data_IF_666985388966
#
_entry.id   IF_666985388966
#
_cell.length_a   1.000
_cell.length_b   1.000
_cell.length_c   1.000
_cell.angle_alpha   90.00
_cell.angle_beta   90.00
_cell.angle_gamma   90.00
#
_symmetry.space_group_name_H-M   'P 1'
#
loop_
_entity.id
_entity.type
_entity.pdbx_description
1 polymer ?
#
# COMPACT_ATOMS: atom_id res chain seq x y z
N UNK A 1 -18.82 1.43 30.48
CA UNK A 1 -18.26 2.41 29.31
C UNK A 1 -19.03 2.77 27.86
N UNK A 2 -19.62 3.40 27.44
CA UNK A 2 -19.90 4.11 25.64
C UNK A 2 -18.57 3.51 25.19
N UNK A 3 -18.55 2.43 24.30
CA UNK A 3 -17.46 2.36 23.43
C UNK A 3 -17.13 4.40 22.28
N UNK A 4 -16.60 4.90 22.46
CA UNK A 4 -15.98 6.05 22.02
C UNK A 4 -16.35 5.91 20.12
N UNK A 5 -17.60 6.53 19.57
CA UNK A 5 -17.34 6.20 17.99
C UNK A 5 -15.74 6.74 17.56
N UNK A 6 -15.44 6.33 16.58
CA UNK A 6 -14.17 6.74 16.28
C UNK A 6 -14.66 7.51 14.76
N UNK A 7 -15.55 7.08 14.26
CA UNK A 7 -16.17 7.86 12.88
C UNK A 7 -17.61 8.01 13.13
N UNK A 8 -17.91 9.19 12.95
CA UNK A 8 -19.29 9.85 13.07
C UNK A 8 -19.86 10.46 11.84
N UNK A 9 -18.92 10.84 10.51
CA UNK A 9 -19.07 11.49 9.60
C UNK A 9 -18.81 10.87 8.04
N UNK A 10 -19.25 11.26 6.77
CA UNK A 10 -18.36 10.16 5.87
C UNK A 10 -19.15 11.36 4.31
N UNK A 11 -17.97 11.33 3.74
CA UNK A 11 -17.94 11.82 2.05
C UNK A 11 -17.72 10.35 1.16
N UNK A 12 -18.60 10.69 0.07
CA UNK A 12 -18.79 9.79 -0.61
C UNK A 12 -19.07 10.17 -2.00
N UNK A 13 -18.56 9.40 -3.37
CA UNK A 13 -18.74 9.76 -4.46
C UNK A 13 -19.28 8.28 -5.42
N UNK A 14 -19.00 8.60 -6.54
CA UNK A 14 -18.79 7.40 -7.54
C UNK A 14 -18.26 7.66 -8.92
N UNK A 15 -17.94 6.20 -9.13
CA UNK A 15 -17.29 6.35 -10.79
C UNK A 15 -17.85 5.27 -11.35
N UNK A 16 -17.35 4.70 -12.71
CA UNK A 16 -18.77 3.87 -13.58
C UNK A 16 -18.58 2.55 -13.47
N UNK A 17 -17.36 2.15 -12.56
CA UNK A 17 -16.81 1.06 -12.80
C UNK A 17 -16.01 0.40 -11.28
N UNK A 18 -15.99 -0.78 -11.29
CA UNK A 18 -14.93 -0.70 -9.90
C UNK A 18 -13.95 -0.18 -9.51
N UNK A 19 -13.81 0.24 -8.16
CA UNK A 19 -12.64 0.82 -7.85
C UNK A 19 -11.46 -0.09 -7.40
N UNK A 20 -10.52 0.90 -8.60
CA UNK A 20 -9.28 -0.66 -8.42
C UNK A 20 -8.11 -0.55 -7.73
N UNK A 21 -7.77 1.15 -7.80
CA UNK A 21 -7.07 1.55 -7.05
C UNK A 21 -7.23 3.20 -5.96
N UNK A 22 -6.97 3.34 -4.91
CA UNK A 22 -6.79 4.74 -4.69
C UNK A 22 -5.58 5.05 -3.80
N UNK A 23 -5.19 6.22 -3.31
CA UNK A 23 -4.08 6.71 -2.80
C UNK A 23 -4.04 8.31 -2.69
N UNK A 24 -2.72 8.51 -1.67
CA UNK A 24 -2.74 10.15 -1.13
C UNK A 24 -1.51 10.63 -1.61
N UNK A 25 -1.52 11.89 -1.99
CA UNK A 25 -0.39 12.40 -1.95
C UNK A 25 0.32 12.18 -0.28
N UNK A 26 1.90 12.43 -0.38
CA UNK A 26 2.59 12.85 0.69
C UNK A 26 2.08 13.58 1.92
N UNK A 27 1.49 14.96 1.37
CA UNK A 27 1.05 16.06 2.14
C UNK A 27 0.04 16.17 2.83
N UNK A 28 -0.86 14.76 2.25
CA UNK A 28 -2.62 14.36 2.10
C UNK A 28 -3.30 15.67 1.35
N UNK A 29 -3.01 16.36 0.63
CA UNK A 29 -4.11 17.73 0.28
C UNK A 29 -4.90 17.12 -1.04
N UNK A 30 -4.03 15.84 -1.53
CA UNK A 30 -4.87 14.82 -3.18
C UNK A 30 -5.06 13.87 -2.93
N UNK A 31 -6.15 13.38 -2.70
CA UNK A 31 -6.14 12.19 -3.18
C UNK A 31 -6.76 11.38 -4.53
N UNK A 32 -5.95 10.28 -5.48
CA UNK A 32 -6.29 9.89 -6.41
C UNK A 32 -6.85 8.53 -6.09
N UNK A 33 -7.96 8.38 -7.20
CA UNK A 33 -8.82 7.17 -7.31
C UNK A 33 -8.94 6.31 -8.56
N UNK A 34 -8.84 5.25 -9.18
CA UNK A 34 -8.80 4.88 -10.42
C UNK A 34 -10.04 3.15 -10.54
N UNK A 35 -10.69 3.17 -11.49
CA UNK A 35 -11.30 2.35 -11.79
C UNK A 35 -11.28 1.73 -12.75
N UNK A 36 -11.71 0.65 -12.80
CA UNK A 36 -11.83 -0.72 -13.97
C UNK A 36 -12.32 -0.14 -15.24
N UNK A 37 -13.18 0.87 -15.22
CA UNK A 37 -12.79 1.28 -16.87
C UNK A 37 -12.25 2.30 -17.30
N UNK A 38 -10.81 2.68 -16.29
CA UNK A 38 -9.62 3.29 -16.99
C UNK A 38 -9.82 5.00 -16.32
N UNK A 39 -10.86 5.41 -15.32
CA UNK A 39 -11.14 6.65 -14.83
C UNK A 39 -10.32 6.87 -14.04
N UNK A 40 -9.50 8.17 -13.96
CA UNK A 40 -8.94 8.53 -12.77
C UNK A 40 -9.22 9.53 -12.11
N UNK A 41 -9.44 9.79 -10.77
CA UNK A 41 -10.45 11.26 -10.34
C UNK A 41 -9.79 11.76 -9.28
N UNK A 42 -9.20 13.01 -9.00
CA UNK A 42 -8.38 13.50 -8.66
C UNK A 42 -9.12 14.64 -7.44
N UNK A 43 -9.11 14.04 -6.27
CA UNK A 43 -9.87 15.54 -5.48
C UNK A 43 -8.63 15.91 -4.91
N UNK A 44 -9.21 17.41 -4.78
CA UNK A 44 -7.84 18.45 -4.02
C UNK A 44 -8.50 19.04 -3.21
N UNK A 45 -7.82 18.88 -2.11
CA UNK A 45 -8.53 18.93 -0.22
C UNK A 45 -8.21 20.41 -0.09
N UNK A 46 -7.30 20.95 -0.69
CA UNK A 46 -7.10 22.88 -0.58
C UNK A 46 -8.10 23.49 -1.07
N UNK A 47 -8.23 23.06 -3.00
CA UNK A 47 -9.44 23.54 -3.69
C UNK A 47 -10.38 23.46 -3.24
N UNK A 48 -10.71 22.58 -2.60
CA UNK A 48 -12.41 21.59 -2.71
C UNK A 48 -12.78 21.22 -3.45
N UNK A 49 -11.86 20.82 -4.96
CA UNK A 49 -12.80 20.74 -5.65
C UNK A 49 -12.23 19.17 -5.96
N UNK A 50 -13.26 18.36 -7.35
CA UNK A 50 -12.60 17.53 -7.64
C UNK A 50 -12.35 17.65 -9.17
N UNK A 51 -11.84 16.39 -9.91
CA UNK A 51 -11.17 16.29 -11.46
C UNK A 51 -11.20 15.28 -11.53
N UNK A 52 -12.03 14.93 -12.65
CA UNK A 52 -11.73 13.38 -13.46
C UNK A 52 -10.67 13.93 -14.47
N UNK A 53 -9.29 13.25 -13.89
CA UNK A 53 -7.92 13.51 -15.07
C UNK A 53 -8.07 12.47 -16.46
N UNK A 54 -8.67 11.72 -16.24
CA UNK A 54 -9.20 10.60 -17.19
C UNK A 54 -10.42 9.79 -17.44
N UNK A 55 -11.51 10.17 -18.01
CA UNK A 55 -12.94 9.96 -18.16
C UNK A 55 -12.89 8.36 -18.07
N UNK A 56 -14.05 7.54 -18.74
CA UNK A 56 -14.37 6.05 -19.12
C UNK A 56 -12.91 5.60 -20.26
N UNK A 57 -13.08 4.29 -19.91
CA UNK A 57 -11.81 3.63 -21.47
C UNK A 57 -11.67 2.36 -21.54
N UNK A 58 -11.95 1.54 -22.47
CA UNK A 58 -11.83 0.15 -22.52
C UNK A 58 -10.82 -1.20 -21.86
N UNK A 59 -9.84 0.33 -21.17
CA UNK A 59 -8.88 -0.68 -20.39
C UNK A 59 -8.94 0.04 -18.95
N UNK A 60 -8.63 -0.83 -17.59
CA UNK A 60 -8.39 -0.63 -16.38
C UNK A 60 -6.91 -0.10 -16.08
N UNK A 61 -7.26 0.88 -15.08
CA UNK A 61 -6.37 1.56 -14.59
C UNK A 61 -6.13 1.26 -12.72
N UNK A 62 -5.03 -0.39 -12.45
CA UNK A 62 -5.16 -0.92 -11.59
C UNK A 62 -3.75 -0.88 -10.61
N UNK A 63 -3.27 0.02 -10.63
CA UNK A 63 -2.45 0.80 -10.00
C UNK A 63 -2.05 2.33 -10.37
N UNK A 64 -2.08 2.90 -9.17
CA UNK A 64 -2.06 4.61 -8.77
C UNK A 64 -0.55 5.25 -7.90
N UNK A 65 -0.05 6.08 -8.02
CA UNK A 65 0.67 6.70 -7.00
C UNK A 65 1.32 8.12 -6.99
N UNK A 66 1.86 8.86 -6.17
CA UNK A 66 1.71 10.31 -6.58
C UNK A 66 3.71 10.13 -6.06
N UNK A 67 4.51 10.88 -6.80
CA UNK A 67 6.08 10.89 -6.02
C UNK A 67 5.82 11.37 -4.80
N UNK A 68 6.98 11.16 -4.49
CA UNK A 68 7.62 11.58 -2.59
C UNK A 68 7.14 13.22 -2.32
N UNK A 69 8.13 13.98 -4.05
CA UNK A 69 8.16 15.39 -4.11
C UNK A 69 6.61 15.94 -4.15
N UNK A 70 5.90 15.09 -4.99
CA UNK A 70 4.32 15.47 -5.36
C UNK A 70 4.07 15.96 -6.52
N UNK A 71 5.42 16.28 -7.48
CA UNK A 71 5.63 16.95 -8.54
C UNK A 71 4.72 15.56 -9.66
N UNK A 72 4.16 14.75 -9.63
CA UNK A 72 3.92 13.73 -10.12
C UNK A 72 3.04 13.14 -10.05
N UNK A 73 1.62 12.77 -10.76
CA UNK A 73 0.99 11.41 -10.13
C UNK A 73 0.93 10.39 -11.71
N UNK A 74 1.49 8.78 -11.41
CA UNK A 74 1.10 8.12 -12.16
C UNK A 74 -0.02 6.96 -12.25
N UNK A 75 -0.19 6.65 -13.18
CA UNK A 75 -1.50 5.55 -13.41
C UNK A 75 -0.66 4.31 -14.40
N UNK A 76 -1.20 3.63 -14.10
CA UNK A 76 -1.24 2.38 -15.53
C UNK A 76 -1.86 1.13 -14.76
N UNK A 77 -2.48 -0.14 -15.80
CA UNK A 77 -3.29 -1.02 -15.80
C UNK A 77 -2.89 -1.86 -17.19
N UNK A 78 -4.06 -2.18 -17.32
CA UNK A 78 -4.79 -3.17 -18.48
C UNK A 78 -3.97 -3.10 -19.76
N UNK A 79 -3.70 -1.64 -20.07
CA UNK A 79 -3.61 -1.46 -21.28
C UNK A 79 -1.73 -1.62 -21.88
N UNK A 80 -0.81 -1.72 -20.56
CA UNK A 80 0.68 -1.81 -21.11
C UNK A 80 1.00 -0.73 -21.09
N UNK A 81 0.55 0.43 -20.50
CA UNK A 81 0.95 2.07 -20.64
C UNK A 81 0.86 2.46 -19.03
N UNK A 82 2.01 3.46 -19.53
CA UNK A 82 2.43 4.47 -18.01
C UNK A 82 1.41 5.66 -18.35
N UNK A 83 0.89 6.05 -17.47
CA UNK A 83 0.50 7.50 -17.67
C UNK A 83 0.86 8.16 -16.47
N UNK A 84 1.70 9.50 -16.84
CA UNK A 84 1.87 10.32 -16.28
C UNK A 84 1.23 11.72 -16.41
N UNK A 85 0.87 12.28 -14.59
CA UNK A 85 0.17 13.80 -14.91
C UNK A 85 1.83 14.67 -13.99
N UNK A 86 1.90 15.43 -14.52
CA UNK A 86 2.69 16.87 -13.71
C UNK A 86 1.86 17.68 -13.06
N UNK A 87 1.97 18.20 -11.95
CA UNK A 87 1.10 18.97 -10.74
C UNK A 87 1.74 20.13 -10.88
N UNK A 88 1.33 20.74 -11.04
CA UNK A 88 2.03 22.25 -10.96
C UNK A 88 1.24 22.64 -9.98
N UNK A 89 2.65 23.42 -8.76
CA UNK A 89 2.24 24.07 -7.85
C UNK A 89 1.32 24.80 -7.91
N UNK A 90 0.38 25.80 -6.81
CA UNK A 90 -0.91 26.05 -6.26
C UNK A 90 -1.76 26.61 -7.53
N UNK A 91 -2.78 25.95 -7.80
CA UNK A 91 -3.86 26.61 -8.87
C UNK A 91 -3.13 26.58 -10.37
N UNK A 92 -2.43 25.42 -10.72
CA UNK A 92 -2.52 25.11 -12.06
C UNK A 92 -3.22 23.23 -12.23
N UNK A 93 -4.25 23.39 -12.68
CA UNK A 93 -4.55 22.05 -13.40
C UNK A 93 -3.28 20.88 -13.88
N UNK A 94 -3.38 19.76 -13.41
CA UNK A 94 -2.73 18.66 -13.58
C UNK A 94 -2.48 18.89 -15.27
N UNK A 95 -0.75 18.89 -15.56
CA UNK A 95 -0.99 18.62 -17.04
C UNK A 95 -0.24 16.61 -17.43
N UNK A 96 -1.22 16.21 -18.31
CA UNK A 96 -1.14 15.10 -18.78
C UNK A 96 0.09 15.13 -19.68
N UNK A 97 0.90 13.77 -19.21
CA UNK A 97 2.26 13.84 -20.52
C UNK A 97 1.63 12.25 -21.49
N UNK A 98 2.63 12.61 -22.76
CA UNK A 98 2.24 11.40 -23.59
C UNK A 98 2.13 9.76 -22.83
N UNK A 99 0.98 9.25 -23.22
CA UNK A 99 1.01 7.76 -22.45
C UNK A 99 2.31 7.16 -22.74
N UNK A 100 3.11 6.39 -22.09
CA UNK A 100 4.59 5.82 -22.41
C UNK A 100 3.87 4.13 -22.64
N UNK A 101 3.97 3.66 -23.82
CA UNK A 101 3.87 2.25 -24.12
C UNK A 101 5.06 1.13 -23.68
N UNK A 102 5.01 0.29 -22.44
CA UNK A 102 5.91 -0.68 -22.05
C UNK A 102 5.91 -1.98 -22.88
N UNK A 103 5.19 -2.37 -23.65
CA UNK A 103 5.34 -3.03 -24.77
C UNK A 103 5.21 -5.30 -23.71
N UNK A 104 5.14 -4.89 -22.27
CA UNK A 104 5.29 -6.14 -21.16
C UNK A 104 3.67 -6.42 -21.26
N UNK A 105 2.41 -5.50 -21.66
CA UNK A 105 1.13 -6.33 -21.52
C UNK A 105 0.56 -5.59 -19.85
N UNK A 106 -0.26 -6.24 -19.68
CA UNK A 106 -0.88 -5.74 -18.19
C UNK A 106 0.34 -5.01 -16.89
N UNK A 107 0.12 -3.45 -16.58
CA UNK A 107 0.88 -3.03 -15.64
C UNK A 107 0.39 -3.61 -14.23
N UNK A 108 0.59 -3.81 -13.78
CA UNK A 108 -0.14 -4.53 -12.28
C UNK A 108 0.90 -3.71 -10.95
N UNK A 109 1.89 -3.62 -10.90
CA UNK A 109 3.04 -3.59 -10.30
C UNK A 109 3.77 -2.24 -10.35
N UNK A 110 3.54 -1.20 -9.87
CA UNK A 110 4.38 -0.34 -10.15
C UNK A 110 4.21 1.10 -9.02
N UNK A 111 5.63 1.51 -8.38
CA UNK A 111 5.87 2.10 -7.26
C UNK A 111 6.86 3.31 -7.16
N UNK A 112 6.54 4.69 -6.41
CA UNK A 112 7.50 5.71 -6.65
C UNK A 112 8.49 5.13 -5.37
N UNK A 113 9.82 6.01 -5.74
CA UNK A 113 10.38 5.77 -4.58
C UNK A 113 10.55 6.83 -3.48
N UNK A 114 10.34 6.00 -2.38
CA UNK A 114 10.30 7.09 -0.76
C UNK A 114 11.29 8.19 -0.96
N UNK A 115 11.05 9.30 -0.43
CA UNK A 115 11.82 10.64 -0.08
C UNK A 115 12.79 10.98 -1.47
N UNK A 116 12.20 9.88 -2.96
CA UNK A 116 12.51 10.41 -4.40
C UNK A 116 12.25 10.70 -6.25
N UNK A 117 12.58 10.88 -6.84
CA UNK A 117 11.66 10.63 -7.66
C UNK A 117 11.94 9.46 -8.50
N UNK A 118 12.47 8.75 -8.38
CA UNK A 118 12.11 7.33 -9.73
C UNK A 118 11.30 6.51 -9.03
N UNK A 119 10.79 5.89 -10.29
CA UNK A 119 9.56 5.25 -10.36
C UNK A 119 10.13 4.23 -11.19
N UNK A 120 9.27 3.09 -10.05
CA UNK A 120 9.88 1.41 -11.01
C UNK A 120 8.66 1.34 -11.11
N UNK A 121 8.81 0.28 -12.34
CA UNK A 121 7.73 -0.45 -12.95
C UNK A 121 7.94 -1.60 -13.65
N UNK A 122 6.47 -2.90 -13.13
CA UNK A 122 7.36 -3.60 -13.71
C UNK A 122 6.38 -3.88 -15.36
N UNK A 123 7.00 -4.10 -16.24
CA UNK A 123 6.59 -4.85 -17.83
C UNK A 123 7.09 -6.09 -17.92
N UNK A 124 6.03 -7.41 -17.75
CA UNK A 124 5.89 -8.27 -17.57
C UNK A 124 6.98 -9.08 -17.00
N UNK A 125 8.15 -9.57 -17.71
CA UNK A 125 9.64 -9.87 -16.79
C UNK A 125 10.50 -8.80 -16.27
N UNK A 126 10.42 -7.74 -16.80
CA UNK A 126 11.70 -6.58 -16.54
C UNK A 126 11.17 -5.74 -15.71
N UNK A 127 11.73 -5.11 -14.82
CA UNK A 127 11.88 -3.98 -14.37
C UNK A 127 12.23 -2.48 -14.89
N UNK A 128 11.30 -1.86 -15.05
CA UNK A 128 12.01 -0.83 -15.43
C UNK A 128 12.13 0.53 -14.59
N UNK A 129 13.24 1.44 -14.98
CA UNK A 129 13.28 2.75 -13.96
C UNK A 129 12.94 4.16 -14.87
N UNK A 130 11.69 4.73 -14.41
CA UNK A 130 11.24 5.71 -14.60
C UNK A 130 12.34 7.20 -13.88
N UNK A 131 13.29 8.08 -14.59
CA UNK A 131 13.55 8.97 -13.54
C UNK A 131 13.20 10.32 -13.65
N UNK A 132 11.99 11.13 -12.42
CA UNK A 132 11.30 12.02 -12.41
C UNK A 132 12.30 12.94 -12.95
N UNK A 133 13.68 13.15 -12.36
CA UNK A 133 14.11 14.69 -12.24
C UNK A 133 14.79 14.56 -13.93
N UNK A 134 15.17 13.98 -14.74
CA UNK A 134 15.58 13.81 -16.21
C UNK A 134 14.43 13.59 -16.93
N UNK A 135 13.40 13.24 -16.34
CA UNK A 135 12.40 12.24 -17.51
C UNK A 135 12.81 11.77 -17.93
N UNK A 136 13.15 10.71 -17.95
CA UNK A 136 13.82 9.43 -18.82
C UNK A 136 13.72 8.30 -18.20
N UNK A 137 13.52 7.15 -18.85
CA UNK A 137 14.00 5.79 -18.68
C UNK A 137 15.47 5.86 -18.58
N UNK A 138 15.75 4.87 -16.99
CA UNK A 138 17.03 4.69 -16.77
C UNK A 138 17.28 3.47 -18.20
N UNK A 139 18.87 3.76 -18.53
CA UNK A 139 19.18 2.39 -19.23
C UNK A 139 19.32 1.09 -18.63
N UNK A 140 19.02 1.07 -17.65
CA UNK A 140 19.00 -0.52 -16.50
C UNK A 140 17.84 -0.84 -16.56
N UNK A 141 17.64 -2.40 -17.59
CA UNK A 141 16.73 -3.11 -17.25
C UNK A 141 16.68 -4.36 -16.37
N UNK A 142 15.80 -4.80 -15.66
CA UNK A 142 16.25 -5.82 -14.69
C UNK A 142 15.39 -6.76 -15.07
N UNK A 143 15.95 -7.62 -15.33
CA UNK A 143 15.17 -9.15 -15.90
C UNK A 143 14.74 -10.26 -14.62
N UNK A 144 14.42 -10.60 -14.75
CA UNK A 144 13.68 -11.61 -13.70
C UNK A 144 13.39 -12.62 -14.18
N UNK A 145 13.43 -14.03 -13.91
CA UNK A 145 13.09 -15.57 -14.57
C UNK A 145 11.23 -15.19 -14.96
N UNK A 146 10.93 -15.03 -14.44
CA UNK A 146 8.85 -14.65 -14.53
C UNK A 146 8.66 -13.57 -14.45
N UNK A 147 7.35 -13.47 -15.09
CA UNK A 147 6.41 -12.36 -14.92
C UNK A 147 6.71 -11.47 -13.11
N UNK A 148 7.45 -10.46 -12.68
CA UNK A 148 6.88 -10.01 -11.62
C UNK A 148 5.63 -9.64 -11.17
N UNK A 149 5.13 -9.93 -9.83
CA UNK A 149 3.95 -10.17 -9.40
C UNK A 149 3.51 -8.91 -8.23
N UNK A 150 4.61 -8.78 -7.87
CA UNK A 150 4.84 -7.59 -6.98
C UNK A 150 6.30 -6.50 -6.63
N UNK A 151 6.02 -5.78 -6.69
CA UNK A 151 7.15 -4.28 -6.00
C UNK A 151 7.18 -4.15 -5.02
N UNK A 152 8.02 -3.61 -3.77
CA UNK A 152 7.90 -2.77 -2.91
C UNK A 152 9.35 -2.43 -2.87
N UNK A 153 9.28 -0.46 -2.27
CA UNK A 153 10.90 -0.14 -2.08
C UNK A 153 10.85 0.08 -0.57
N UNK A 154 11.71 0.28 0.19
CA UNK A 154 12.14 -0.04 1.87
C UNK A 154 11.83 1.79 1.89
N UNK A 155 11.31 1.84 2.98
CA UNK A 155 10.78 3.05 3.79
C UNK A 155 11.91 4.08 3.47
N UNK A 156 13.11 4.10 3.80
CA UNK A 156 14.35 4.86 3.58
C UNK A 156 14.59 5.16 1.48
N UNK A 157 13.69 4.94 0.70
CA UNK A 157 14.18 4.54 -0.37
C UNK A 157 14.92 3.66 -1.13
N UNK A 158 16.38 3.13 -0.23
CA UNK A 158 17.61 2.73 -0.53
C UNK A 158 17.35 0.90 -1.15
N UNK A 159 16.28 0.78 -1.20
CA UNK A 159 16.29 -0.88 -1.64
C UNK A 159 14.76 -0.49 -2.23
N UNK A 160 14.57 -1.75 -3.44
CA UNK A 160 13.47 -2.03 -4.49
C UNK A 160 13.96 -3.28 -4.07
N UNK A 161 12.69 -3.70 -3.96
CA UNK A 161 12.21 -5.55 -4.32
C UNK A 161 11.17 -5.84 -5.07
N UNK A 162 11.74 -6.74 -5.71
CA UNK A 162 10.12 -7.57 -6.65
C UNK A 162 10.42 -9.24 -6.61
N UNK A 163 9.21 -9.79 -6.96
CA UNK A 163 9.09 -10.90 -7.15
C UNK A 163 8.04 -11.06 -8.15
N UNK A 164 9.05 -12.50 -8.53
CA UNK A 164 8.10 -13.55 -9.65
C UNK A 164 8.05 -15.16 -9.07
N UNK A 165 7.54 -15.58 -9.96
CA UNK A 165 7.85 -16.97 -9.50
C UNK A 165 9.27 -17.58 -9.52
N UNK A 166 9.56 -18.45 -8.23
CA UNK A 166 10.61 -19.12 -8.06
C UNK A 166 11.81 -17.98 -7.22
N UNK A 167 11.45 -16.78 -7.51
CA UNK A 167 12.79 -15.27 -7.50
C UNK A 167 11.71 -13.78 -6.39
N UNK A 168 12.87 -13.81 -5.71
CA UNK A 168 12.44 -12.42 -4.87
C UNK A 168 13.66 -12.05 -5.12
N UNK A 169 14.07 -10.96 -5.84
CA UNK A 169 15.39 -10.11 -6.05
C UNK A 169 15.15 -9.23 -5.17
N UNK A 170 16.25 -7.96 -4.74
CA UNK A 170 16.69 -7.16 -3.66
C UNK A 170 17.22 -6.21 -4.87
N UNK A 171 16.80 -5.23 -4.94
CA UNK A 171 18.13 -3.64 -5.58
C UNK A 171 18.36 -3.04 -4.67
N UNK A 172 19.71 -2.37 -5.03
CA UNK A 172 20.22 -0.74 -4.63
C UNK A 172 20.31 0.01 -5.56
N UNK A 173 19.25 0.66 -5.99
CA UNK A 173 18.75 1.67 -7.23
C UNK A 173 20.26 2.71 -7.56
N UNK A 174 20.80 3.10 -6.12
CA UNK A 174 21.68 4.00 -6.32
C UNK A 174 23.76 3.08 -7.30
N UNK A 175 23.50 2.03 -6.75
CA UNK A 175 24.57 1.27 -6.66
C UNK A 175 24.59 -0.27 -7.27
N UNK A 176 23.46 -0.29 -7.56
CA UNK A 176 23.18 -1.91 -8.72
C UNK A 176 23.98 -1.46 -10.30
N UNK A 177 24.46 -2.44 -10.65
CA UNK A 177 25.22 -2.34 -11.81
C UNK A 177 26.03 -3.61 -12.06
N UNK A 178 26.35 -4.13 -12.91
CA UNK A 178 26.64 -5.65 -13.53
C UNK A 178 27.90 -5.52 -12.74
N UNK A 179 28.71 -5.00 -12.01
CA UNK A 179 29.74 -4.89 -11.17
C UNK A 179 28.64 -5.65 -9.53
N UNK A 180 27.85 -4.88 -9.64
CA UNK A 180 27.55 -5.30 -8.07
C UNK A 180 25.56 -5.86 -8.10
N UNK A 181 25.84 -6.67 -8.69
CA UNK A 181 24.25 -7.54 -9.31
C UNK A 181 23.00 -7.53 -8.02
N UNK A 182 21.94 -7.80 -8.30
CA UNK A 182 20.62 -7.10 -7.40
C UNK A 182 21.20 -8.61 -6.58
N UNK A 183 20.72 -8.99 -4.82
CA UNK A 183 20.77 -9.79 -4.06
C UNK A 183 19.36 -10.64 -4.53
N UNK A 184 19.83 -12.08 -4.84
CA UNK A 184 18.41 -12.69 -5.47
C UNK A 184 18.57 -13.65 -4.18
N UNK A 185 16.70 -14.39 -4.05
CA UNK A 185 17.05 -15.28 -3.34
C UNK A 185 15.87 -16.02 -3.76
N UNK A 186 15.99 -17.77 -3.85
CA UNK A 186 14.84 -18.68 -4.46
C UNK A 186 14.19 -18.77 -3.38
N UNK A 187 12.55 -18.79 -4.31
CA UNK A 187 11.56 -19.00 -3.44
C UNK A 187 10.75 -20.30 -4.11
N UNK A 188 9.89 -20.82 -3.10
CA UNK A 188 9.75 -21.94 -3.58
C UNK A 188 7.86 -21.56 -4.79
N UNK A 189 7.13 -20.69 -4.43
CA UNK A 189 6.02 -20.73 -5.50
C UNK A 189 6.43 -18.35 -5.58
N UNK A 190 5.41 -18.31 -5.82
CA UNK A 190 5.12 -16.66 -6.38
C UNK A 190 5.02 -16.09 -5.50
N UNK A 191 5.52 -14.83 -5.00
CA UNK A 191 5.22 -13.83 -4.53
C UNK A 191 4.22 -13.05 -4.90
N UNK A 192 2.86 -12.86 -4.13
CA UNK A 192 2.17 -12.01 -4.53
C UNK A 192 2.28 -10.67 -4.03
N UNK A 193 2.26 -10.24 -3.00
CA UNK A 193 2.52 -9.11 -2.33
C UNK A 193 4.00 -9.08 -1.61
N UNK A 194 4.26 -8.04 -1.59
CA UNK A 194 5.47 -7.52 -1.09
C UNK A 194 5.63 -6.13 -0.02
N UNK A 195 5.94 -6.26 1.69
CA UNK A 195 5.60 -5.08 2.00
C UNK A 195 7.53 -4.88 2.29
N UNK A 196 8.47 -3.86 2.97
CA UNK A 196 8.96 -3.46 3.93
C UNK A 196 8.30 -3.08 5.54
N UNK A 197 8.55 -2.90 5.89
CA UNK A 197 8.49 -2.29 7.56
C UNK A 197 8.94 -1.01 7.37
N UNK A 198 8.42 -0.37 8.59
CA UNK A 198 8.57 1.25 8.10
C UNK A 198 10.26 1.30 8.32
N UNK A 199 11.27 1.07 9.45
CA UNK A 199 12.58 1.00 9.77
C UNK A 199 13.28 0.23 8.36
N UNK A 200 12.45 -0.24 7.71
CA UNK A 200 13.74 -1.04 6.71
C UNK A 200 14.07 -2.37 7.17
N UNK A 201 14.15 -2.60 8.72
CA UNK A 201 14.14 -4.16 8.89
C UNK A 201 13.71 -5.10 8.66
N UNK A 202 12.56 -5.23 7.95
CA UNK A 202 12.00 -7.02 7.18
C UNK A 202 11.49 -6.22 5.96
N UNK A 203 11.19 -7.18 5.35
CA UNK A 203 10.91 -7.75 4.18
C UNK A 203 10.13 -8.78 4.21
N UNK A 204 8.43 -8.55 4.07
CA UNK A 204 7.35 -9.50 4.19
C UNK A 204 7.03 -10.00 2.68
N UNK A 205 7.03 -11.15 2.09
CA UNK A 205 6.13 -11.66 0.97
C UNK A 205 5.21 -12.63 1.72
N UNK A 206 3.94 -12.47 1.24
CA UNK A 206 2.71 -13.17 0.95
C UNK A 206 2.74 -13.87 -0.60
N UNK A 207 2.18 -15.22 -0.56
CA UNK A 207 3.19 -16.20 -1.33
C UNK A 207 1.58 -17.08 -1.82
N UNK A 208 1.67 -17.42 -3.36
CA UNK A 208 0.70 -18.46 -3.85
C UNK A 208 0.48 -19.55 -3.03
N UNK A 209 1.44 -20.15 -2.39
CA UNK A 209 1.40 -21.27 -1.73
C UNK A 209 0.86 -21.79 -0.67
N UNK A 210 0.44 -20.61 0.19
CA UNK A 210 -0.47 -20.16 1.30
C UNK A 210 0.72 -20.12 2.49
N UNK A 211 1.84 -19.36 2.34
CA UNK A 211 2.93 -19.49 3.08
C UNK A 211 3.32 -18.05 2.98
N UNK A 212 3.63 -17.33 4.14
CA UNK A 212 4.36 -15.64 4.74
C UNK A 212 5.95 -16.27 4.91
N UNK A 213 6.80 -15.42 4.18
CA UNK A 213 7.92 -15.19 4.44
C UNK A 213 8.51 -13.82 4.61
N UNK A 214 9.26 -13.96 5.76
CA UNK A 214 9.76 -12.95 6.84
C UNK A 214 11.26 -12.67 6.51
N UNK A 215 11.79 -11.62 5.92
CA UNK A 215 13.36 -11.76 6.21
C UNK A 215 13.39 -10.58 6.74
N UNK A 216 14.43 -10.90 7.52
CA UNK A 216 15.00 -10.00 9.12
C UNK A 216 16.07 -8.74 8.02
N UNK A 217 16.27 -8.05 8.72
CA UNK A 217 17.32 -6.71 8.76
C UNK A 217 18.34 -7.32 7.12
N UNK A 218 18.10 -6.54 6.21
CA UNK A 218 19.02 -6.44 5.11
C UNK A 218 18.56 -7.48 4.03
N UNK A 219 17.51 -8.28 4.19
CA UNK A 219 17.21 -9.64 3.49
C UNK A 219 18.37 -10.29 3.79
N UNK A 220 19.26 -10.85 4.71
CA UNK A 220 20.56 -11.51 4.29
C UNK A 220 19.93 -12.49 4.73
N UNK A 221 20.49 -13.87 4.64
CA UNK A 221 20.51 -15.12 5.00
C UNK A 221 18.72 -15.60 4.34
N UNK A 222 18.16 -16.95 5.70
CA UNK A 222 16.98 -17.64 4.92
C UNK A 222 15.61 -16.94 5.58
N UNK A 223 14.93 -16.51 4.43
CA UNK A 223 13.47 -15.85 5.51
C UNK A 223 12.95 -17.30 7.01
N UNK A 224 12.15 -16.19 7.73
CA UNK A 224 11.05 -17.31 8.28
C UNK A 224 10.16 -17.74 7.17
N UNK A 225 9.78 -18.65 7.88
CA UNK A 225 8.39 -18.95 6.84
C UNK A 225 7.15 -19.11 8.24
N UNK A 226 6.06 -19.20 7.56
CA UNK A 226 4.71 -19.14 8.35
C UNK A 226 4.09 -19.78 7.77
N UNK A 227 2.90 -20.89 8.02
CA UNK A 227 2.38 -21.71 6.64
C UNK A 227 0.66 -21.78 7.69
N UNK A 228 0.13 -23.06 7.20
CA UNK A 228 -1.16 -23.24 7.69
C UNK A 228 -2.00 -22.26 7.27
N UNK A 229 -2.28 -21.22 6.16
CA UNK A 229 -3.03 -20.22 5.86
C UNK A 229 -4.31 -20.83 5.15
N UNK A 230 -5.53 -20.95 5.40
CA UNK A 230 -6.95 -20.85 4.42
C UNK A 230 -6.34 -21.21 3.20
N UNK A 231 -5.81 -19.54 2.56
CA UNK A 231 -5.67 -19.29 1.14
C UNK A 231 -4.54 -18.67 1.00
N UNK A 232 -4.25 -18.15 0.00
CA UNK A 232 -2.70 -17.58 -0.86
C UNK A 232 -3.09 -16.30 -0.11
N UNK A 233 -2.08 -15.40 0.72
CA UNK A 233 -1.66 -15.05 1.22
C UNK A 233 -1.53 -13.17 0.16
N UNK A 234 -2.80 -12.38 0.08
CA UNK A 234 -2.66 -11.30 -1.01
C UNK A 234 -2.60 -10.17 -0.45
N UNK A 235 -2.50 -10.20 1.32
CA UNK A 235 -3.10 -8.61 1.68
C UNK A 235 -1.64 -8.72 2.65
N UNK A 236 -0.52 -7.65 2.91
CA UNK A 236 0.03 -7.13 3.78
C UNK A 236 -0.07 -5.75 4.55
N UNK A 237 0.46 -5.72 5.69
CA UNK A 237 0.32 -4.10 6.16
C UNK A 237 1.35 -4.15 7.19
N UNK A 238 2.41 -3.84 6.98
CA UNK A 238 3.45 -2.98 8.59
C UNK A 238 3.05 -2.12 9.49
N UNK A 239 3.44 -2.28 10.49
CA UNK A 239 2.70 -0.79 11.53
C UNK A 239 3.97 -0.19 11.54
N UNK A 240 4.19 1.16 11.46
CA UNK A 240 5.34 2.43 11.81
C UNK A 240 5.22 3.14 12.97
N UNK A 241 4.44 2.51 13.84
CA UNK A 241 4.48 3.51 15.31
C UNK A 241 5.87 3.71 15.79
N UNK A 242 6.21 4.77 15.58
CA UNK A 242 7.24 5.31 16.59
C UNK A 242 7.96 5.36 17.38
N UNK A 243 8.93 4.94 18.04
CA UNK A 243 9.57 4.54 19.59
C UNK A 243 9.25 2.96 19.31
N UNK A 244 8.83 2.29 18.78
CA UNK A 244 8.20 0.89 18.51
C UNK A 244 9.65 -0.13 17.87
N UNK A 245 10.11 -0.88 18.71
CA UNK A 245 11.39 -1.68 18.67
C UNK A 245 11.01 -2.50 17.27
N UNK A 246 9.75 -3.50 17.40
CA UNK A 246 9.20 -4.33 17.02
C UNK A 246 8.05 -3.63 16.23
N UNK A 247 7.98 -3.44 14.74
CA UNK A 247 6.55 -3.42 14.11
C UNK A 247 5.80 -4.55 14.18
N UNK A 248 4.23 -4.04 13.97
CA UNK A 248 3.48 -5.15 13.88
C UNK A 248 3.27 -5.73 12.47
N UNK A 249 3.05 -7.09 11.99
CA UNK A 249 3.09 -7.12 11.07
C UNK A 249 1.12 -7.70 10.67
N UNK A 250 0.12 -7.07 9.78
CA UNK A 250 -1.00 -7.80 9.27
C UNK A 250 -1.09 -8.82 7.99
N UNK A 251 -1.45 -9.99 7.95
CA UNK A 251 -1.61 -10.39 6.93
C UNK A 251 -3.30 -11.07 6.69
N UNK A 252 -3.48 -11.41 5.36
CA UNK A 252 -4.98 -11.56 5.18
C UNK A 252 -4.83 -12.40 4.53
N UNK A 253 -5.60 -13.82 4.62
CA UNK A 253 -5.71 -15.10 3.94
C UNK A 253 -6.87 -15.77 3.94
N UNK A 254 -8.19 -15.48 2.62
CA UNK A 254 -9.53 -15.43 2.82
C UNK A 254 -9.97 -14.68 3.81
N UNK A 255 -11.31 -14.91 4.65
CA UNK A 255 -11.74 -13.76 5.49
C UNK A 255 -10.77 -13.94 6.97
N UNK A 256 -10.06 -14.42 7.11
CA UNK A 256 -8.78 -14.12 8.22
C UNK A 256 -7.47 -13.31 7.91
N UNK A 257 -7.88 -12.35 8.79
CA UNK A 257 -6.55 -11.37 8.96
C UNK A 257 -5.91 -11.83 10.13
N UNK A 258 -4.59 -12.19 10.46
CA UNK A 258 -3.62 -12.41 11.19
C UNK A 258 -2.92 -11.37 11.54
N UNK A 259 -2.22 -10.90 12.66
CA UNK A 259 -1.61 -10.01 13.41
C UNK A 259 -0.51 -10.52 14.39
N UNK A 260 0.78 -10.55 13.74
CA UNK A 260 1.52 -10.76 14.20
C UNK A 260 2.67 -10.10 14.73
N UNK A 261 2.91 -10.38 15.98
CA UNK A 261 4.05 -9.59 16.86
C UNK A 261 4.89 -11.13 17.09
N UNK A 262 6.53 -9.87 17.38
CA UNK A 262 7.46 -10.43 17.53
C UNK A 262 7.56 -10.85 19.27
N UNK A 263 7.67 -11.55 19.35
CA UNK A 263 8.12 -12.47 20.97
C UNK A 263 8.77 -11.28 21.51
N UNK A 264 10.17 -11.33 21.33
CA UNK A 264 11.08 -10.25 21.36
C UNK A 264 12.36 -9.57 20.16
N UNK A 265 12.51 -8.26 20.46
CA UNK A 265 12.93 -7.49 19.25
C UNK A 265 14.23 -8.48 18.58
N UNK A 266 14.15 -8.62 16.98
CA UNK A 266 15.12 -9.16 16.47
C UNK A 266 15.07 -11.10 16.89
N UNK A 267 13.74 -11.68 17.61
CA UNK A 267 13.92 -13.03 17.38
C UNK A 267 12.98 -13.44 16.27
N UNK A 268 13.46 -14.49 16.17
CA UNK A 268 12.66 -15.36 15.49
C UNK A 268 11.22 -16.10 15.52
N UNK A 269 11.16 -16.13 17.14
CA UNK A 269 9.80 -16.15 17.58
C UNK A 269 8.57 -14.96 17.06
N UNK A 270 7.83 -15.85 16.57
CA UNK A 270 6.51 -14.52 16.11
C UNK A 270 4.74 -15.52 16.77
N UNK A 271 4.31 -14.32 17.76
CA UNK A 271 2.82 -14.83 18.02
C UNK A 271 1.89 -14.06 16.92
N UNK A 272 1.02 -15.26 16.38
CA UNK A 272 -0.43 -15.34 15.74
C UNK A 272 -1.10 -14.74 16.23
N UNK A 273 -2.16 -13.46 16.35
CA UNK A 273 -3.36 -13.72 16.94
C UNK A 273 -4.28 -13.38 15.63
N UNK A 274 -5.54 -14.52 15.55
CA UNK A 274 -6.32 -14.33 14.49
C UNK A 274 -7.41 -13.05 14.78
N UNK A 275 -7.88 -12.38 13.90
CA UNK A 275 -9.05 -11.02 13.80
C UNK A 275 -10.34 -11.33 13.13
N UNK A 276 -11.01 -12.10 14.08
CA UNK A 276 -12.38 -13.06 13.24
C UNK A 276 -13.24 -11.79 13.47
N UNK A 277 -13.78 -11.37 12.40
CA UNK A 277 -15.04 -10.65 12.02
C UNK A 277 -15.43 -10.67 10.79
N UNK A 278 -14.77 -10.98 9.80
CA UNK A 278 -15.21 -11.02 7.78
C UNK A 278 -15.70 -12.26 7.94
N UNK A 279 -17.20 -12.00 7.10
CA UNK A 279 -17.85 -13.08 6.50
C UNK A 279 -17.18 -13.73 5.30
N UNK A 280 -16.14 -12.62 4.51
CA UNK A 280 -16.13 -12.93 3.34
C UNK A 280 -14.33 -12.83 2.82
N UNK A 281 -14.04 -12.70 1.58
CA UNK A 281 -12.52 -12.47 1.49
C UNK A 281 -12.03 -10.97 1.90
N UNK A 282 -11.06 -10.95 2.67
CA UNK A 282 -10.26 -9.40 3.18
C UNK A 282 -9.85 -9.34 2.14
N UNK A 283 -9.80 -8.16 1.01
CA UNK A 283 -9.32 -7.21 -0.24
C UNK A 283 -8.07 -6.59 0.38
N UNK A 284 -8.39 -5.54 1.72
CA UNK A 284 -7.45 -4.55 1.87
C UNK A 284 -7.19 -4.02 3.12
N UNK A 285 -6.29 -4.09 3.72
CA UNK A 285 -5.50 -3.83 4.99
C UNK A 285 -4.32 -2.47 5.06
N UNK A 286 -4.51 -1.66 6.12
CA UNK A 286 -3.91 -1.02 6.13
C UNK A 286 -3.90 -0.24 7.41
N UNK A 287 -2.29 -0.22 8.19
CA UNK A 287 -2.41 0.47 9.15
C UNK A 287 -2.12 2.37 9.17
N UNK A 288 -3.20 2.46 10.25
CA UNK A 288 -3.02 4.22 9.93
C UNK A 288 -1.54 4.48 10.34
N UNK A 289 -0.76 5.94 9.59
CA UNK A 289 0.77 6.11 9.75
C UNK A 289 0.99 6.76 11.27
N UNK A 290 1.70 6.51 11.69
CA UNK A 290 2.37 6.79 12.99
C UNK A 290 1.72 5.99 14.41
N UNK A 291 0.79 5.13 14.21
CA UNK A 291 0.22 4.03 14.61
C UNK A 291 -0.41 2.66 14.56
N UNK A 292 -0.95 1.84 15.85
CA UNK A 292 -1.06 0.35 15.78
C UNK A 292 -2.62 0.22 15.07
N UNK A 293 -3.80 1.13 14.92
CA UNK A 293 -4.67 1.04 14.23
C UNK A 293 -4.48 0.72 12.98
N UNK A 294 -5.31 -0.76 13.02
CA UNK A 294 -5.57 -1.50 11.26
C UNK A 294 -6.76 -0.84 11.16
N UNK A 295 -6.75 -0.52 9.82
CA UNK A 295 -7.97 -0.93 9.34
C UNK A 295 -7.93 -2.02 8.23
N UNK A 296 -9.12 -3.11 7.91
CA UNK A 296 -9.15 -4.32 7.27
C UNK A 296 -10.67 -4.17 6.63
N UNK A 297 -10.88 -4.07 5.50
CA UNK A 297 -12.04 -4.33 4.43
C UNK A 297 -12.50 -5.31 3.38
N UNK A 298 -13.37 -5.48 3.39
CA UNK A 298 -14.10 -6.61 2.70
C UNK A 298 -14.59 -6.86 1.69
N UNK A 299 -15.18 -7.94 0.85
CA UNK A 299 -15.92 -8.32 0.00
C UNK A 299 -17.53 -8.42 0.41
N UNK A 300 -17.49 -8.59 2.06
CA UNK A 300 -18.45 -8.81 2.58
C UNK A 300 -19.47 -7.32 2.60
N UNK A 301 -19.09 -6.29 2.30
CA UNK A 301 -19.43 -4.57 2.65
C UNK A 301 -18.87 -4.21 3.80
N UNK A 302 -18.06 -4.83 4.09
CA UNK A 302 -17.46 -3.79 5.69
C UNK A 302 -16.30 -3.77 5.67
N UNK A 303 -16.15 -2.76 6.23
CA UNK A 303 -14.59 -2.42 7.10
C UNK A 303 -14.15 -2.06 8.66
N UNK A 304 -13.17 -3.05 9.03
CA UNK A 304 -13.28 -2.69 10.56
C UNK A 304 -11.93 -2.21 10.70
N UNK A 305 -12.21 -1.64 12.11
CA UNK A 305 -10.76 -1.20 12.72
C UNK A 305 -10.19 -1.73 14.15
N UNK A 306 -9.46 -2.07 14.17
CA UNK A 306 -8.83 -2.60 15.31
C UNK A 306 -7.81 -1.95 15.82
N UNK A 307 -7.58 -1.94 17.59
CA UNK A 307 -6.49 -1.39 18.22
C UNK A 307 -5.33 -1.64 17.70
N UNK A 308 -4.57 -2.92 17.30
CA UNK A 308 -3.78 -3.07 17.30
C UNK A 308 -3.22 -4.68 17.81
N UNK A 309 -4.33 -4.91 18.84
CA UNK A 309 -4.18 -6.61 19.12
C UNK A 309 -5.57 -7.29 18.58
N UNK A 310 -5.66 -7.59 19.52
CA UNK A 310 -7.33 -8.60 19.15
C UNK A 310 -8.65 -7.52 19.12
N UNK A 311 -9.02 -6.44 19.65
CA UNK A 311 -9.76 -5.89 20.15
C UNK A 311 -10.22 -5.27 18.78
N UNK A 312 -11.44 -5.40 17.91
CA UNK A 312 -12.17 -4.59 16.80
C UNK A 312 -12.74 -3.51 17.88
N UNK A 313 -12.34 -2.49 17.13
CA UNK A 313 -13.01 -0.77 18.05
C UNK A 313 -14.17 -0.34 17.41
N UNK A 314 -14.79 -0.04 15.60
CA UNK A 314 -15.55 -0.19 15.12
C UNK A 314 -15.62 -0.70 13.92
N UNK A 315 -16.69 -1.09 13.18
CA UNK A 315 -17.28 -1.54 12.26
C UNK A 315 -17.66 -0.47 11.32
N UNK A 316 -17.14 -0.17 9.87
CA UNK A 316 -17.87 0.91 8.87
C UNK A 316 -18.51 0.21 8.03
N UNK A 317 -19.78 0.44 7.50
CA UNK A 317 -20.22 -0.20 6.73
C UNK A 317 -20.27 0.59 5.74
N UNK A 318 -20.61 0.22 4.12
CA UNK A 318 -20.57 0.30 3.13
C UNK A 318 -22.09 0.37 2.88
N UNK A 319 -22.25 0.94 0.85
CA UNK A 319 -23.98 0.14 1.04
C UNK A 319 -24.27 -1.05 0.09
N UNK A 320 -23.78 -2.13 0.33
CA UNK A 320 -23.83 -3.45 0.07
C UNK A 320 -22.80 -3.83 -1.03
N UNK A 321 -21.82 -3.36 -1.17
CA UNK A 321 -21.07 -3.66 -2.28
C UNK A 321 -19.57 -4.20 -1.23
N UNK A 322 -18.74 -5.04 -1.85
CA UNK A 322 -17.67 -5.66 -1.19
C UNK A 322 -16.58 -4.79 -1.58
N UNK A 323 -15.48 -3.97 -0.27
CA UNK A 323 -14.43 -3.49 -0.98
C UNK A 323 -13.42 -3.57 -1.34
N UNK A 324 -12.64 -3.05 -1.84
CA UNK A 324 -11.14 -3.62 -2.93
C UNK A 324 -9.96 -3.10 -2.01
N UNK A 325 -10.31 -1.85 -1.72
CA UNK A 325 -9.14 -0.83 -1.61
C UNK A 325 -9.26 0.02 -0.24
N UNK A 326 -8.21 0.03 0.24
CA UNK A 326 -7.92 1.18 1.76
C UNK A 326 -6.87 1.69 1.61
N UNK A 327 -6.55 3.51 2.13
CA UNK A 327 -5.50 3.99 2.26
C UNK A 327 -5.89 5.29 3.15
N UNK A 328 -5.10 5.37 4.31
CA UNK A 328 -4.57 5.97 5.40
C UNK A 328 -4.17 7.46 4.63
N UNK A 329 -4.92 8.85 4.75
CA UNK A 329 -4.34 9.67 4.81
C UNK A 329 -3.07 10.02 5.54
N UNK A 330 -1.71 10.54 5.41
CA UNK A 330 -0.46 10.91 5.68
C UNK A 330 -0.83 11.60 6.92
N UNK A 331 -1.56 12.26 7.52
CA UNK A 331 -1.82 12.50 9.17
C UNK A 331 -2.54 11.39 9.51
N UNK A 332 -3.12 10.30 9.48
CA UNK A 332 -4.10 8.96 10.17
C UNK A 332 -5.42 9.15 10.33
N UNK A 333 -5.79 10.40 10.05
CA UNK A 333 -7.32 10.92 10.50
C UNK A 333 -7.96 11.20 9.34
N UNK A 334 -7.64 10.35 8.54
CA UNK A 334 -8.80 9.86 7.29
C UNK A 334 -8.84 8.28 6.49
N UNK A 335 -9.79 7.96 6.68
CA UNK A 335 -9.59 5.95 6.07
C UNK A 335 -10.23 6.78 4.35
N UNK A 336 -9.50 6.69 3.79
CA UNK A 336 -10.17 6.76 2.04
C UNK A 336 -10.41 4.68 2.12
N UNK A 337 -11.75 4.26 0.98
CA UNK A 337 -12.16 3.11 0.38
C UNK A 337 -12.51 3.16 -0.72
N UNK A 338 -12.38 2.12 -1.35
CA UNK A 338 -13.30 2.05 -2.93
C UNK A 338 -13.88 0.78 -2.74
N UNK A 339 -15.05 0.71 -3.37
CA UNK A 339 -15.85 -0.78 -3.68
C UNK A 339 -15.99 -1.12 -4.50
N UNK A 340 -16.31 -2.53 -4.82
CA UNK A 340 -16.87 -3.19 -6.23
C UNK A 340 -17.77 -2.51 -7.18
N UNK A 341 -18.41 -1.61 -6.91
CA UNK A 341 -19.69 -0.99 -7.49
C UNK A 341 -19.34 0.60 -8.04
N UNK A 342 -18.36 0.83 -7.67
CA UNK A 342 -17.25 1.91 -8.09
C UNK A 342 -17.64 3.22 -7.40
N UNK A 343 -17.86 3.20 -6.33
CA UNK A 343 -18.31 4.39 -5.03
C UNK A 343 -16.80 4.22 -4.48
N UNK A 344 -16.67 5.64 -3.56
CA UNK A 344 -15.76 5.98 -2.81
C UNK A 344 -16.15 6.56 -1.59
N UNK A 345 -15.18 6.43 -0.97
CA UNK A 345 -15.38 6.30 0.74
C UNK A 345 -14.72 7.33 1.68
N UNK A 346 -14.90 8.14 2.23
CA UNK A 346 -13.68 8.93 3.15
C UNK A 346 -14.72 9.33 4.38
N UNK A 347 -13.60 8.78 5.67
CA UNK A 347 -14.02 8.92 6.95
C UNK A 347 -13.20 9.53 7.50
N UNK A 348 -13.25 10.75 8.38
CA UNK A 348 -12.66 11.08 9.52
C UNK A 348 -12.79 10.38 10.24
N UNK A 349 -11.36 9.97 11.45
CA UNK A 349 -11.18 8.93 11.64
C UNK A 349 -10.54 9.97 13.10
N UNK A 350 -11.19 9.68 14.54
CA UNK A 350 -10.73 10.27 15.52
C UNK A 350 -9.48 9.05 16.89
N UNK A 351 -8.28 9.54 15.61
CA UNK A 351 -7.42 8.40 16.85
C UNK A 351 -7.51 8.37 17.84
N UNK A 352 -7.44 7.10 18.89
CA UNK A 352 -7.44 7.59 20.19
C UNK A 352 -6.07 8.20 20.66
N UNK A 353 -6.36 9.08 21.59
CA UNK A 353 -5.45 10.12 21.88
C UNK A 353 -4.15 9.14 22.75
N UNK A 354 -2.74 9.25 22.33
CA UNK A 354 -1.55 8.18 22.86
C UNK A 354 -1.81 8.09 24.89
N UNK A 355 -2.21 6.33 25.49
CA UNK A 355 -1.40 6.94 26.39
C UNK A 355 -1.31 7.42 27.15
N UNK A 356 0.00 8.50 27.30
CA UNK A 356 1.18 8.80 27.26
C UNK A 356 0.74 10.54 27.63
N UNK A 357 -0.17 11.01 27.50
CA UNK A 357 -0.71 12.38 27.36
C UNK A 357 -1.70 13.17 28.39
N UNK A 358 -2.03 11.78 28.96
CA UNK A 358 -2.78 12.12 30.09
C UNK A 358 -1.89 12.28 32.04
N UNK A 359 -0.70 13.34 31.72
CA UNK A 359 0.21 12.98 32.89
C UNK A 359 0.70 14.18 33.15
N UNK A 360 0.25 15.63 32.76
CA UNK A 360 0.40 16.66 33.28
C UNK A 360 -0.56 18.07 33.40
N UNK A 361 -1.79 17.85 33.47
CA UNK A 361 -2.40 18.82 33.89
C UNK A 361 -2.26 18.71 35.34
N UNK A 362 -1.69 19.73 35.91
CA UNK A 362 -1.12 20.68 37.05
C UNK A 362 -1.90 20.25 38.52
N UNK A 363 -1.28 20.31 39.41
CA UNK A 363 -0.82 20.69 40.72
C UNK A 363 -0.30 21.88 40.85
N UNK A 364 -0.71 22.94 40.33
CA UNK A 364 -0.55 24.23 41.15
C UNK A 364 -1.45 24.73 42.22
N UNK A 365 -0.60 24.36 43.24
CA UNK A 365 -1.53 24.40 44.91
C UNK A 365 -0.17 25.68 45.04
N UNK A 366 -0.37 27.13 45.40
CA UNK A 366 0.29 27.79 46.02
C UNK A 366 -0.35 29.25 45.77
#
# INVERSE_FOLDING_TARGET
MAQATLVSERLCGDLSQPITALTWSADGEFLAITSGGGELLLLDFRAGCEELLRGDHDSSLDVVGFSSDGQFLMAAGQAGELHLWELGGTGVRPLAMEPMPLGGGWIDAAAWQPGGVLLAVAAGRELRLWDGASRQWRDASLPLPGTIQALAWSADGGHLAASCHGELALWQPGLSSPANPPLRHPIASAGLVLAFSGPGHHLASGMLDRSLLVWPQGCQGQPWQFSGFPAKVRQLAWSDQPGRLAPLLASAAAEAVILWTQVKHGSKAWQPEPLLWHEKRVQALAFAPGSTLLASASSDGSVALWDGRDRMLQPLEGQGSGFNVLAWRPDGRHLAAGDANGRWWLWPVAVPAREGERGSAGSGFG
#
